data_IF_725410889088
#
_entry.id   IF_725410889088
#
_cell.length_a   1.000
_cell.length_b   1.000
_cell.length_c   1.000
_cell.angle_alpha   90.00
_cell.angle_beta   90.00
_cell.angle_gamma   90.00
#
_symmetry.space_group_name_H-M   'P 1'
#
loop_
_entity.id
_entity.type
_entity.pdbx_description
1 polymer ?
#
# COMPACT_ATOMS: atom_id res chain seq x y z
N UNK A 1 -4.47 -2.36 -15.12
CA UNK A 1 -4.85 -2.83 -13.69
C UNK A 1 -5.24 -4.15 -14.27
N UNK A 2 -5.07 -4.80 -13.51
CA UNK A 2 -6.17 -6.03 -13.59
C UNK A 2 -7.41 -6.36 -13.67
N UNK A 3 -8.17 -6.74 -14.42
CA UNK A 3 -9.92 -7.01 -14.14
C UNK A 3 -10.09 -8.13 -14.14
N UNK A 4 -11.58 -8.58 -13.77
CA UNK A 4 -11.76 -9.96 -13.77
C UNK A 4 -13.03 -9.96 -13.84
N UNK A 5 -13.23 -11.19 -15.24
CA UNK A 5 -15.11 -11.29 -15.60
C UNK A 5 -15.82 -11.62 -14.46
N UNK A 6 -15.39 -12.24 -13.68
CA UNK A 6 -15.94 -12.68 -12.17
C UNK A 6 -15.14 -12.12 -10.96
N UNK A 7 -16.03 -12.58 -9.88
CA UNK A 7 -14.89 -12.20 -8.27
C UNK A 7 -14.22 -12.83 -8.54
N UNK A 8 -12.87 -12.34 -7.81
CA UNK A 8 -11.66 -13.27 -7.96
C UNK A 8 -11.29 -13.91 -6.86
N UNK A 9 -10.49 -14.97 -7.18
CA UNK A 9 -9.98 -15.85 -5.79
C UNK A 9 -9.08 -14.84 -4.90
N UNK A 10 -8.96 -15.33 -3.59
CA UNK A 10 -8.32 -14.15 -2.77
C UNK A 10 -7.01 -14.49 -3.40
N UNK A 11 -6.40 -15.47 -3.40
CA UNK A 11 -5.12 -15.84 -3.92
C UNK A 11 -4.95 -14.95 -5.02
N UNK A 12 -5.40 -14.90 -5.95
CA UNK A 12 -5.42 -13.72 -7.34
C UNK A 12 -5.18 -12.09 -6.81
N UNK A 13 -6.13 -11.92 -5.69
CA UNK A 13 -6.15 -10.18 -5.46
C UNK A 13 -4.67 -10.37 -4.76
N UNK A 14 -4.60 -11.79 -3.59
CA UNK A 14 -3.13 -11.25 -2.98
C UNK A 14 -1.96 -11.19 -3.93
N UNK A 15 -1.77 -12.20 -4.85
CA UNK A 15 -0.86 -11.73 -6.29
C UNK A 15 -0.86 -10.27 -6.69
N UNK A 16 -2.01 -9.58 -6.89
CA UNK A 16 -1.66 -8.45 -7.10
C UNK A 16 -0.93 -7.26 -6.33
N UNK A 17 -1.87 -7.97 -5.08
CA UNK A 17 -1.07 -6.84 -4.03
C UNK A 17 -0.07 -6.78 -4.19
N UNK A 18 0.61 -8.07 -3.90
CA UNK A 18 1.80 -8.44 -3.42
C UNK A 18 3.01 -7.70 -4.65
N UNK A 19 2.42 -7.74 -5.39
CA UNK A 19 3.30 -6.90 -7.06
C UNK A 19 3.28 -5.89 -7.34
N UNK A 20 1.81 -5.29 -6.67
CA UNK A 20 1.73 -3.70 -6.23
C UNK A 20 3.01 -3.05 -5.33
N UNK A 21 3.07 -3.95 -4.29
CA UNK A 21 4.42 -4.04 -3.42
C UNK A 21 5.97 -4.27 -3.76
N UNK A 22 6.34 -5.03 -4.80
CA UNK A 22 7.53 -5.49 -4.75
C UNK A 22 7.71 -4.21 -5.79
N UNK A 23 6.75 -3.55 -6.70
CA UNK A 23 7.34 -2.38 -7.58
C UNK A 23 7.42 -1.10 -6.78
N UNK A 24 6.49 -0.63 -5.53
CA UNK A 24 6.68 0.29 -4.76
C UNK A 24 8.70 -0.04 -4.27
N UNK A 25 9.11 -1.24 -3.75
CA UNK A 25 10.22 -1.56 -3.05
C UNK A 25 11.45 -1.44 -4.46
N UNK A 26 10.78 -1.58 -5.68
CA UNK A 26 11.90 -1.35 -6.29
C UNK A 26 11.85 0.35 -7.21
N UNK A 27 11.00 1.21 -6.22
CA UNK A 27 11.03 2.47 -7.13
C UNK A 27 10.44 2.56 -7.54
N UNK A 28 9.52 1.35 -8.54
CA UNK A 28 8.75 2.09 -9.85
C UNK A 28 7.48 2.31 -9.56
N UNK A 29 6.97 3.46 -8.83
CA UNK A 29 5.56 4.03 -8.41
C UNK A 29 4.85 4.17 -9.05
N UNK A 30 5.24 5.07 -10.80
CA UNK A 30 4.07 4.68 -11.56
C UNK A 30 3.50 3.70 -11.78
N UNK A 31 3.86 2.14 -12.07
CA UNK A 31 4.06 0.91 -12.31
C UNK A 31 2.67 0.48 -11.59
N UNK A 32 2.90 0.47 -10.29
CA UNK A 32 2.52 0.42 -9.48
C UNK A 32 1.24 0.49 -9.39
N UNK A 33 0.95 2.48 -9.33
CA UNK A 33 -0.12 3.00 -9.38
C UNK A 33 -0.85 2.23 -10.65
N UNK A 34 -0.78 1.41 -11.54
CA UNK A 34 -1.22 1.03 -12.66
C UNK A 34 -1.97 -0.26 -12.42
N UNK A 35 -1.54 -0.96 -10.89
CA UNK A 35 -2.17 -2.10 -10.89
C UNK A 35 -3.27 -2.13 -9.92
N UNK A 36 -3.76 -1.09 -9.58
CA UNK A 36 -5.32 -0.76 -8.78
C UNK A 36 -6.10 0.06 -9.32
N UNK A 37 -7.14 0.23 -8.67
CA UNK A 37 -7.96 1.43 -8.89
C UNK A 37 -7.96 2.10 -7.58
N UNK A 38 -7.37 3.22 -6.94
CA UNK A 38 -7.02 3.55 -6.19
C UNK A 38 -6.95 5.06 -5.59
N UNK A 39 -6.50 5.09 -4.48
CA UNK A 39 -6.67 6.91 -3.54
C UNK A 39 -4.97 6.99 -4.03
N UNK A 40 -4.94 8.54 -4.38
CA UNK A 40 -3.16 8.82 -5.10
C UNK A 40 -2.80 8.37 -4.27
N UNK A 41 -1.42 7.80 -4.89
CA UNK A 41 -0.67 6.88 -4.32
C UNK A 41 0.53 7.38 -3.33
N UNK A 42 0.82 9.23 -3.54
CA UNK A 42 1.03 9.38 -2.89
C UNK A 42 0.85 9.85 -1.80
N UNK A 43 -0.76 10.05 -1.53
CA UNK A 43 -1.13 9.67 0.45
C UNK A 43 -0.53 8.58 0.88
N UNK A 44 -0.70 7.40 0.37
CA UNK A 44 0.36 6.52 0.81
C UNK A 44 1.45 6.46 1.15
N UNK A 45 2.12 6.60 0.27
CA UNK A 45 3.36 6.78 0.90
C UNK A 45 3.77 7.71 1.72
N UNK A 46 3.27 9.05 1.63
CA UNK A 46 2.91 9.59 2.44
C UNK A 46 3.11 9.48 3.98
N UNK A 47 2.07 8.48 4.24
CA UNK A 47 1.84 7.46 5.41
C UNK A 47 2.67 6.38 5.48
N UNK A 48 3.19 6.04 4.98
CA UNK A 48 3.96 4.75 5.01
C UNK A 48 5.46 5.37 5.27
N UNK A 49 6.02 6.51 4.59
CA UNK A 49 7.45 6.98 5.32
C UNK A 49 6.77 7.57 6.84
N UNK A 50 5.66 8.28 7.12
CA UNK A 50 5.84 8.99 8.51
C UNK A 50 5.38 7.94 9.40
N UNK A 51 5.04 6.10 9.36
CA UNK A 51 5.41 5.24 9.92
C UNK A 51 6.96 5.00 10.07
N UNK A 52 7.57 4.92 8.91
CA UNK A 52 8.71 4.41 8.93
C UNK A 52 9.99 5.30 10.00
N UNK A 53 9.69 6.60 10.02
CA UNK A 53 10.20 6.92 10.36
C UNK A 53 9.91 7.27 12.30
N UNK A 54 8.96 6.97 13.01
CA UNK A 54 8.30 6.33 14.00
C UNK A 54 7.28 7.64 14.14
N UNK A 55 6.25 6.90 15.19
CA UNK A 55 5.44 7.94 15.78
C UNK A 55 6.35 8.51 16.87
N UNK A 56 7.43 8.41 17.64
CA UNK A 56 7.93 9.30 18.75
C UNK A 56 8.74 10.51 18.02
N UNK A 57 8.48 10.74 16.62
CA UNK A 57 9.37 11.44 15.74
C UNK A 57 8.75 12.48 15.33
N UNK A 58 7.59 12.84 15.43
CA UNK A 58 6.03 13.59 14.88
C UNK A 58 6.63 14.50 14.67
N UNK A 59 6.91 15.45 15.52
CA UNK A 59 7.42 16.84 15.09
C UNK A 59 8.44 17.18 13.96
N UNK A 60 9.46 16.17 14.30
CA UNK A 60 10.31 16.08 12.72
C UNK A 60 9.76 15.42 11.85
N UNK A 61 8.89 14.48 11.91
CA UNK A 61 8.52 13.84 10.51
C UNK A 61 7.79 15.21 9.72
N UNK A 62 6.94 15.78 10.44
CA UNK A 62 6.13 16.81 10.06
C UNK A 62 6.98 17.86 9.50
N UNK A 63 8.06 18.54 9.65
CA UNK A 63 9.19 19.14 9.30
C UNK A 63 10.04 18.45 7.92
N UNK A 64 9.88 17.40 7.85
CA UNK A 64 10.43 16.43 7.28
C UNK A 64 9.42 16.49 6.02
N UNK A 65 8.58 16.17 6.15
CA UNK A 65 7.64 15.88 4.96
C UNK A 65 7.13 17.86 4.25
N UNK A 66 7.47 18.41 5.20
CA UNK A 66 7.00 19.90 4.43
C UNK A 66 8.15 20.18 3.69
N UNK A 67 9.56 19.73 3.82
CA UNK A 67 10.53 19.93 2.86
C UNK A 67 10.15 19.02 1.91
N UNK A 68 10.10 18.35 1.69
CA UNK A 68 9.18 17.37 0.31
C UNK A 68 10.28 16.39 0.47
N UNK A 69 11.44 15.74 1.87
CA UNK A 69 12.61 15.12 1.36
C UNK A 69 12.33 13.39 1.44
N UNK A 70 10.93 13.00 1.86
CA UNK A 70 10.60 12.16 1.64
C UNK A 70 10.50 11.41 0.20
N UNK A 71 9.73 12.41 -0.79
CA UNK A 71 9.62 12.05 -1.89
C UNK A 71 11.06 12.36 -2.96
N UNK A 72 12.29 12.95 -2.36
CA UNK A 72 13.34 13.20 -3.08
C UNK A 72 13.86 11.99 -3.26
N UNK A 73 14.20 11.26 -1.49
CA UNK A 73 14.36 9.57 -1.80
C UNK A 73 13.63 8.79 -1.62
N UNK A 74 13.34 7.32 -2.61
CA UNK A 74 12.90 6.28 -2.24
C UNK A 74 13.10 5.52 -1.80
N UNK A 75 14.54 5.08 -1.29
CA UNK A 75 15.32 4.04 -1.01
C UNK A 75 14.49 3.42 0.13
N UNK A 76 13.88 4.43 1.13
CA UNK A 76 13.19 3.78 2.27
C UNK A 76 12.40 2.90 1.49
N UNK A 77 11.48 2.71 0.45
CA UNK A 77 10.55 1.92 0.47
C UNK A 77 11.74 0.65 -0.07
N UNK A 78 12.87 0.03 -0.16
CA UNK A 78 13.30 -0.70 -0.12
C UNK A 78 13.27 -2.10 1.52
N UNK A 79 13.31 -0.90 2.27
CA UNK A 79 12.92 -1.74 3.70
C UNK A 79 11.64 -2.08 4.25
N UNK A 80 10.51 -2.32 3.09
CA UNK A 80 8.99 -2.67 3.53
C UNK A 80 9.04 -4.14 3.40
N UNK A 81 8.66 -4.60 4.46
CA UNK A 81 8.13 -5.91 4.09
C UNK A 81 6.72 -6.41 3.86
N UNK A 82 6.02 -7.07 3.64
CA UNK A 82 4.73 -7.53 3.89
C UNK A 82 4.61 -8.59 4.96
N UNK A 83 3.72 -8.71 5.66
CA UNK A 83 3.08 -9.45 6.69
C UNK A 83 1.52 -10.37 6.19
N UNK A 84 1.04 -10.64 7.19
CA UNK A 84 -0.25 -11.13 6.41
C UNK A 84 -1.48 -10.52 5.55
N UNK A 85 -1.87 -11.11 5.17
CA UNK A 85 -3.38 -10.65 4.62
C UNK A 85 -4.43 -11.33 5.32
N UNK A 86 -5.26 -10.18 5.96
CA UNK A 86 -6.17 -10.30 6.78
C UNK A 86 -8.11 -10.12 5.70
N UNK A 87 -8.33 -11.02 5.68
CA UNK A 87 -9.79 -11.18 4.89
C UNK A 87 -11.00 -10.78 5.91
N UNK A 88 -11.70 -10.00 5.57
CA UNK A 88 -13.36 -10.20 6.09
C UNK A 88 -13.87 -10.84 5.53
N UNK A 89 -15.22 -10.93 6.29
CA UNK A 89 -15.89 -11.83 6.51
C UNK A 89 -16.70 -12.44 5.02
N UNK A 90 -17.09 -10.85 4.39
CA UNK A 90 -17.39 -11.09 3.04
C UNK A 90 -16.53 -11.82 1.85
N UNK A 91 -14.92 -11.63 2.09
CA UNK A 91 -14.08 -12.22 0.81
C UNK A 91 -13.74 -11.03 0.09
N UNK A 92 -14.42 -9.53 0.42
CA UNK A 92 -14.55 -8.48 -0.42
C UNK A 92 -13.32 -7.74 -0.04
N UNK A 93 -13.18 -7.64 1.21
CA UNK A 93 -12.47 -6.70 2.10
C UNK A 93 -11.34 -7.46 2.80
N UNK A 94 -10.05 -6.58 2.55
CA UNK A 94 -8.85 -7.23 3.21
C UNK A 94 -7.90 -6.04 3.79
N UNK A 95 -6.73 -6.61 4.56
CA UNK A 95 -5.97 -5.44 4.78
C UNK A 95 -4.80 -6.22 4.65
N UNK A 96 -3.79 -5.77 4.62
CA UNK A 96 -2.15 -6.00 4.48
C UNK A 96 -1.45 -5.21 5.98
N UNK A 97 -0.72 -6.25 6.75
CA UNK A 97 0.26 -5.31 6.99
C UNK A 97 1.62 -5.18 6.82
N UNK A 98 1.76 -4.05 6.55
CA UNK A 98 3.42 -3.47 5.78
C UNK A 98 4.12 -3.21 7.17
N UNK A 99 5.73 -3.94 6.93
CA UNK A 99 6.54 -3.79 8.05
C UNK A 99 7.67 -3.06 7.68
N UNK A 100 8.43 -2.44 8.48
CA UNK A 100 9.57 -1.58 7.92
C UNK A 100 10.59 -2.56 9.18
N UNK A 101 11.65 -2.96 8.53
CA UNK A 101 12.40 -3.93 8.87
C UNK A 101 13.29 -3.16 10.16
N UNK A 102 13.71 -1.21 9.15
CA UNK A 102 14.82 -1.17 10.29
C UNK A 102 14.36 -0.12 11.75
N UNK A 103 12.77 -0.04 11.84
CA UNK A 103 12.06 0.59 12.74
C UNK A 103 10.96 -0.42 13.41
N UNK A 104 11.03 -1.63 12.91
CA UNK A 104 10.21 -2.62 13.82
C UNK A 104 8.69 -2.13 14.05
N UNK A 105 8.40 -1.05 12.78
CA UNK A 105 7.48 -0.57 12.79
C UNK A 105 6.02 -1.28 11.93
N UNK A 106 4.85 -1.74 12.28
CA UNK A 106 3.82 -1.81 11.46
C UNK A 106 2.79 -0.96 11.03
N UNK A 107 2.50 -1.21 9.47
CA UNK A 107 1.30 -0.07 9.05
C UNK A 107 0.48 -1.00 8.67
N UNK A 108 -1.09 -0.41 8.74
CA UNK A 108 -2.10 -1.96 8.13
C UNK A 108 -2.50 -1.16 7.21
N UNK A 109 -2.37 -1.34 5.81
CA UNK A 109 -3.88 -0.54 4.86
C UNK A 109 -4.58 -1.54 4.43
N UNK A 110 -5.73 -0.95 4.03
CA UNK A 110 -6.76 -1.46 3.20
C UNK A 110 -7.18 -1.61 2.08
N UNK A 111 -7.32 -2.64 1.23
CA UNK A 111 -7.67 -2.86 -0.27
C UNK A 111 -9.29 -3.43 -0.24
N UNK A 112 -10.19 -3.16 -0.88
CA UNK A 112 -11.21 -3.83 -1.54
C UNK A 112 -11.12 -4.56 -3.18
N UNK A 113 -12.19 -5.80 -3.16
CA UNK A 113 -12.49 -5.50 -4.26
C UNK A 113 -13.85 -5.27 -4.63
N UNK A 114 -13.83 -4.10 -6.01
CA UNK A 114 -15.14 -3.70 -6.27
C UNK A 114 -15.35 -4.14 -7.60
N UNK A 115 -17.05 -3.86 -7.62
CA UNK A 115 -17.27 -3.88 -9.12
C UNK A 115 -17.59 -3.33 -9.78
N UNK A 116 -17.09 -2.86 -11.09
CA UNK A 116 -16.92 -1.83 -12.03
C UNK A 116 -17.76 -2.48 -13.50
N UNK A 117 -18.05 -0.94 -14.24
CA UNK A 117 -19.03 -1.52 -15.54
C UNK A 117 -17.67 -2.55 -16.62
N UNK A 118 -16.57 -2.26 -16.11
CA UNK A 118 -15.53 -3.78 -17.00
C UNK A 118 -15.28 -4.33 -16.08
N UNK A 119 -15.46 -5.04 -14.84
CA UNK A 119 -14.95 -6.13 -14.50
C UNK A 119 -14.80 -6.19 -13.15
N UNK A 120 -14.59 -6.98 -12.60
CA UNK A 120 -14.10 -6.51 -11.20
C UNK A 120 -12.31 -5.94 -11.10
N UNK A 121 -12.35 -5.61 -9.83
CA UNK A 121 -10.86 -4.81 -9.76
C UNK A 121 -10.46 -4.66 -8.42
N UNK A 122 -9.18 -4.52 -8.19
CA UNK A 122 -8.42 -4.53 -6.45
C UNK A 122 -8.22 -2.99 -6.73
N UNK A 123 -9.11 -2.66 -5.53
CA UNK A 123 -9.33 -0.97 -5.18
C UNK A 123 -8.53 -0.81 -3.77
N UNK A 124 -7.54 0.32 -3.76
CA UNK A 124 -7.18 1.09 -2.40
C UNK A 124 -5.74 1.51 -3.03
N UNK A 125 -4.94 1.06 -2.24
CA UNK A 125 -4.73 1.29 -1.03
C UNK A 125 -5.04 2.44 0.04
N UNK A 126 -5.84 1.92 1.32
CA UNK A 126 -6.21 2.96 2.44
C UNK A 126 -5.56 2.94 3.44
N UNK A 127 -5.39 4.06 4.12
CA UNK A 127 -5.04 3.48 5.52
C UNK A 127 -5.81 3.69 6.41
N UNK A 128 -5.38 2.75 7.87
CA UNK A 128 -6.44 2.19 8.46
C UNK A 128 -6.24 2.96 10.05
N UNK A 129 -5.52 4.18 9.80
CA UNK A 129 -5.35 5.25 10.90
C UNK A 129 -5.40 6.73 10.89
#
# INVERSE_FOLDING_TARGET
MEIWTEHPAEADVEAVVGRYFSLLRAGKVPEAEQLVDHVPVRHVLKSLWKGSVGASADDEADCRLATGEWEQDLSWLGELDLGDFNWGHTGTHFYVEVIYRAQIIEVSLGFWVKATDAGWVVAGPSTLW
#
